data_IF_113586552509
#
_entry.id   IF_113586552509
#
_cell.length_a   1.000
_cell.length_b   1.000
_cell.length_c   1.000
_cell.angle_alpha   90.00
_cell.angle_beta   90.00
_cell.angle_gamma   90.00
#
_symmetry.space_group_name_H-M   'P 1'
#
loop_
_entity.id
_entity.type
_entity.pdbx_description
1 polymer ?
#
# COMPACT_ATOMS: atom_id res chain seq x y z
N UNK A 1 -25.09 -5.24 10.78
CA UNK A 1 -24.49 -5.92 9.51
C UNK A 1 -23.45 -4.91 8.76
N UNK A 2 -22.20 -6.26 7.72
CA UNK A 2 -21.43 -5.61 7.73
C UNK A 2 -21.28 -5.60 6.09
N UNK A 3 -21.60 -4.12 5.03
CA UNK A 3 -21.46 -4.52 3.86
C UNK A 3 -20.07 -4.52 3.59
N UNK A 4 -19.44 -5.54 1.90
CA UNK A 4 -18.56 -5.50 1.84
C UNK A 4 -18.33 -5.19 0.56
N UNK A 5 -17.09 -3.99 0.29
CA UNK A 5 -16.90 -3.55 -1.17
C UNK A 5 -15.45 -4.17 -1.99
N UNK A 6 -15.73 -4.19 -3.11
CA UNK A 6 -14.51 -4.32 -4.07
C UNK A 6 -13.78 -3.44 -4.67
N UNK A 7 -12.63 -3.07 -4.35
CA UNK A 7 -11.88 -1.97 -4.58
C UNK A 7 -11.07 -2.36 -5.88
N UNK A 8 -11.14 -1.60 -6.96
CA UNK A 8 -10.31 -1.92 -7.84
C UNK A 8 -8.65 -1.61 -7.97
N UNK A 9 -7.85 -2.81 -8.31
CA UNK A 9 -6.19 -2.34 -7.88
C UNK A 9 -5.98 -0.98 -8.92
N UNK A 10 -6.87 -0.24 -9.62
CA UNK A 10 -6.15 1.10 -10.09
C UNK A 10 -6.44 2.36 -9.04
N UNK A 11 -7.29 1.90 -8.24
CA UNK A 11 -7.78 2.77 -6.93
C UNK A 11 -6.44 3.00 -6.04
N UNK A 12 -6.10 1.59 -6.22
CA UNK A 12 -4.71 1.64 -4.92
C UNK A 12 -3.03 1.89 -5.42
N UNK A 13 -2.43 3.09 -4.69
CA UNK A 13 -1.09 3.34 -5.11
C UNK A 13 -0.30 2.56 -4.48
N UNK A 14 0.84 1.72 -5.02
CA UNK A 14 1.64 1.07 -4.66
C UNK A 14 3.05 1.04 -4.77
N UNK A 15 3.71 1.72 -3.71
CA UNK A 15 5.03 2.24 -3.92
C UNK A 15 6.06 1.45 -3.07
N UNK A 16 6.65 0.69 -4.24
CA UNK A 16 7.84 -0.19 -3.13
C UNK A 16 8.75 1.30 -2.51
N UNK A 17 9.19 0.76 -1.48
CA UNK A 17 10.14 1.35 -0.56
C UNK A 17 11.48 0.64 0.13
N UNK A 18 12.11 1.34 0.35
CA UNK A 18 13.47 0.85 1.20
C UNK A 18 13.39 0.35 2.29
N UNK A 19 13.08 -0.68 2.94
CA UNK A 19 13.02 -1.24 4.67
C UNK A 19 14.01 -0.39 5.32
N UNK A 20 13.46 0.27 6.10
CA UNK A 20 14.30 1.47 6.98
C UNK A 20 14.28 0.48 8.53
N UNK A 21 16.05 0.02 8.61
CA UNK A 21 15.64 -0.67 10.31
C UNK A 21 17.37 -1.05 10.44
N UNK A 22 17.66 -1.70 11.55
CA UNK A 22 18.94 -2.29 11.97
C UNK A 22 18.80 -3.87 11.02
N UNK A 23 19.13 -3.71 9.64
CA UNK A 23 19.25 -4.74 9.16
C UNK A 23 20.45 -5.18 8.42
N UNK A 24 21.46 -6.32 8.23
CA UNK A 24 22.91 -6.26 7.18
C UNK A 24 22.62 -6.07 6.29
N UNK A 25 23.39 -6.73 5.12
CA UNK A 25 22.96 -5.97 3.64
C UNK A 25 21.97 -6.45 2.95
N UNK A 26 21.01 -7.81 3.49
CA UNK A 26 19.64 -7.77 3.02
C UNK A 26 18.73 -6.99 3.02
N UNK A 27 18.70 -6.03 4.21
CA UNK A 27 17.86 -5.14 4.21
C UNK A 27 17.88 -3.64 3.95
N UNK A 28 19.42 -3.43 3.47
CA UNK A 28 19.92 -1.78 3.25
C UNK A 28 20.18 -2.24 1.41
N UNK A 29 20.12 -3.16 1.14
CA UNK A 29 20.36 -3.28 -0.57
C UNK A 29 18.73 -3.74 -1.24
N UNK A 30 17.87 -3.98 -0.83
CA UNK A 30 16.52 -4.52 -0.90
C UNK A 30 15.57 -4.02 -0.84
N UNK A 31 14.52 -3.17 -1.69
CA UNK A 31 13.12 -2.48 -1.53
C UNK A 31 12.25 -3.59 -1.38
N UNK A 32 12.31 -3.81 -0.01
CA UNK A 32 10.92 -5.13 0.14
C UNK A 32 10.16 -4.64 1.24
N UNK A 33 9.83 -3.19 1.70
CA UNK A 33 8.75 -2.57 2.13
C UNK A 33 7.99 -1.89 0.98
N UNK A 34 6.66 -1.60 1.53
CA UNK A 34 5.67 -1.21 0.13
C UNK A 34 4.92 -0.10 1.25
N UNK A 35 4.87 1.04 0.77
CA UNK A 35 3.59 1.81 0.87
C UNK A 35 2.64 1.54 0.11
N UNK A 36 1.57 1.66 0.45
CA UNK A 36 -0.23 1.44 0.45
C UNK A 36 -1.09 2.27 0.26
N UNK A 37 -1.32 3.13 -0.48
CA UNK A 37 -2.04 4.63 -0.60
C UNK A 37 -3.70 4.03 -1.12
N UNK A 38 -4.23 4.39 -0.76
CA UNK A 38 -6.28 4.04 -1.06
C UNK A 38 -6.86 5.89 -0.57
N UNK A 39 -6.83 6.33 -1.40
CA UNK A 39 -7.62 7.63 -1.65
C UNK A 39 -9.19 7.54 -1.42
N UNK A 40 -9.63 7.37 0.02
CA UNK A 40 -11.46 7.49 0.02
C UNK A 40 -12.25 8.48 -0.54
N UNK A 41 -11.62 9.99 -0.79
CA UNK A 41 -12.59 11.09 -1.29
C UNK A 41 -12.56 10.81 -2.56
N UNK A 42 -11.35 10.43 -3.30
CA UNK A 42 -11.37 9.83 -4.64
C UNK A 42 -11.74 8.53 -5.18
N UNK A 43 -12.22 7.52 -4.06
CA UNK A 43 -12.46 6.72 -4.43
C UNK A 43 -13.62 6.30 -4.99
N UNK A 44 -14.37 5.04 -5.78
CA UNK A 44 -15.36 4.80 -6.07
C UNK A 44 -16.50 4.39 -5.13
N UNK A 45 -16.32 4.29 -3.60
CA UNK A 45 -16.57 3.88 -2.16
C UNK A 45 -18.23 4.73 -2.47
N UNK A 46 -19.08 4.42 -1.72
CA UNK A 46 -20.45 5.00 -1.93
C UNK A 46 -20.51 6.16 -0.62
N UNK A 47 -21.30 7.33 -0.83
CA UNK A 47 -21.20 8.27 0.10
C UNK A 47 -22.17 7.35 2.05
#
# INVERSE_FOLDING_TARGET
MTTRFTLSPDEIEITAIRAQGAGGQNVNKVSNAVHLRFDIAASSLPD
#
